data_IF_704598868968
#
_entry.id   IF_704598868968
#
_cell.length_a   1.000
_cell.length_b   1.000
_cell.length_c   1.000
_cell.angle_alpha   90.00
_cell.angle_beta   90.00
_cell.angle_gamma   90.00
#
_symmetry.space_group_name_H-M   'P 1'
#
loop_
_entity.id
_entity.type
_entity.pdbx_description
1 polymer ?
#
# COMPACT_ATOMS: atom_id res chain seq x y z
N UNK A 1 10.43 6.44 0.94
CA UNK A 1 10.78 5.20 1.14
C UNK A 1 10.46 4.13 0.11
N UNK A 2 8.47 4.46 -0.47
CA UNK A 2 8.08 3.89 -1.68
C UNK A 2 8.23 4.41 -3.06
N UNK A 3 8.52 5.30 -3.44
CA UNK A 3 8.36 6.75 -4.28
C UNK A 3 9.70 6.37 -5.11
N UNK A 4 10.98 6.23 -3.88
CA UNK A 4 12.47 6.00 -4.67
C UNK A 4 12.44 4.50 -4.72
N UNK A 5 11.43 3.09 -4.47
CA UNK A 5 12.01 2.14 -4.62
C UNK A 5 10.93 1.45 -5.47
N UNK A 6 9.74 2.78 -5.99
CA UNK A 6 9.04 2.17 -7.50
C UNK A 6 8.98 3.52 -8.64
N UNK A 7 9.83 4.44 -8.57
CA UNK A 7 10.37 5.11 -9.35
C UNK A 7 9.66 4.96 -10.62
N UNK A 8 8.98 3.88 -11.33
CA UNK A 8 8.63 3.76 -12.92
C UNK A 8 7.50 3.36 -12.80
N UNK A 9 6.43 2.99 -11.72
CA UNK A 9 5.35 2.47 -11.73
C UNK A 9 4.82 3.58 -10.52
N UNK A 10 3.96 4.49 -10.95
CA UNK A 10 3.54 5.62 -10.00
C UNK A 10 2.13 5.04 -9.44
N UNK A 11 1.69 4.22 -10.05
CA UNK A 11 -0.03 3.79 -9.99
C UNK A 11 0.32 1.88 -8.59
N UNK A 12 1.16 0.97 -9.10
CA UNK A 12 1.98 0.70 -7.81
C UNK A 12 2.23 1.37 -6.72
N UNK A 13 3.36 2.54 -7.24
CA UNK A 13 3.47 2.82 -5.82
C UNK A 13 2.58 3.92 -4.62
N UNK A 14 1.27 4.27 -5.90
CA UNK A 14 0.08 4.73 -4.78
C UNK A 14 -1.15 3.78 -4.47
N UNK A 15 -0.46 2.67 -5.21
CA UNK A 15 -1.39 1.66 -4.54
C UNK A 15 -0.43 0.67 -3.31
N UNK A 16 0.78 0.63 -2.91
CA UNK A 16 1.29 0.50 -2.01
C UNK A 16 1.36 1.36 -0.72
N UNK A 17 1.21 2.38 -0.66
CA UNK A 17 1.03 3.47 0.18
C UNK A 17 0.24 3.43 0.57
N UNK A 18 -1.59 3.38 -0.34
CA UNK A 18 -2.63 3.05 0.22
C UNK A 18 -2.84 1.34 1.27
N UNK A 19 -2.48 0.99 0.73
CA UNK A 19 -1.92 -0.93 1.78
C UNK A 19 -1.14 -0.53 2.59
N UNK A 20 0.18 0.14 3.05
CA UNK A 20 0.60 0.68 3.92
C UNK A 20 0.19 1.31 5.37
N UNK A 21 -0.75 2.18 4.51
CA UNK A 21 -1.70 3.59 5.07
C UNK A 21 -2.52 2.77 5.62
N UNK A 22 -3.62 2.01 5.26
CA UNK A 22 -4.49 1.27 5.94
C UNK A 22 -4.00 0.00 6.77
N UNK A 23 -3.06 -0.24 6.59
CA UNK A 23 -2.51 -1.61 7.29
C UNK A 23 -1.93 -0.60 8.69
N UNK A 24 -1.27 0.43 8.92
CA UNK A 24 -0.34 0.32 10.24
C UNK A 24 -0.59 2.20 9.98
N UNK A 25 -1.49 2.64 9.81
CA UNK A 25 -1.66 4.47 9.75
C UNK A 25 -2.66 4.72 11.02
N UNK A 26 -3.34 3.37 11.55
CA UNK A 26 -4.14 4.10 12.37
C UNK A 26 -4.92 5.12 11.65
N UNK A 27 -5.22 5.72 10.74
CA UNK A 27 -6.34 6.46 10.13
C UNK A 27 -7.72 5.55 9.88
N UNK A 28 -8.47 6.50 10.01
CA UNK A 28 -9.83 6.02 9.75
C UNK A 28 -10.10 5.51 8.37
N UNK A 29 -10.93 4.56 7.66
CA UNK A 29 -11.13 4.01 6.14
C UNK A 29 -11.46 5.41 5.45
N UNK A 30 -12.64 6.06 5.85
CA UNK A 30 -13.32 7.54 5.32
C UNK A 30 -12.00 8.71 4.99
N UNK A 31 -10.79 8.27 6.07
CA UNK A 31 -9.82 9.73 5.92
C UNK A 31 -8.97 8.49 4.47
N UNK A 32 -8.45 7.65 4.78
CA UNK A 32 -7.78 7.11 3.72
C UNK A 32 -8.71 7.45 2.20
N UNK A 33 -9.61 6.77 2.34
CA UNK A 33 -10.70 7.06 0.85
C UNK A 33 -10.44 8.31 0.31
N UNK A 34 -10.82 9.67 1.11
CA UNK A 34 -10.65 10.91 0.99
C UNK A 34 -9.62 10.90 0.74
N UNK A 35 -8.21 10.74 1.12
CA UNK A 35 -7.05 11.55 0.25
C UNK A 35 -6.55 10.60 -0.91
N UNK A 36 -7.26 9.34 -1.56
CA UNK A 36 -7.44 7.99 -2.33
C UNK A 36 -8.29 8.78 -3.59
N UNK A 37 -9.39 9.32 -3.21
CA UNK A 37 -10.43 9.50 -4.10
C UNK A 37 -11.41 8.56 -4.24
N UNK A 38 -11.45 7.29 -3.43
CA UNK A 38 -12.28 6.51 -2.75
C UNK A 38 -13.19 6.46 -2.02
N UNK A 39 -14.34 5.28 -1.79
CA UNK A 39 -14.80 4.88 -0.90
C UNK A 39 -14.63 3.85 -0.25
N UNK A 40 -14.89 3.63 0.97
CA UNK A 40 -14.46 2.42 2.22
C UNK A 40 -14.43 1.62 1.73
N UNK A 41 -14.80 0.71 0.98
CA UNK A 41 -15.34 -0.29 -0.29
C UNK A 41 -13.77 -0.20 -0.73
N UNK A 42 -13.63 0.55 -1.05
CA UNK A 42 -12.51 1.02 -2.62
C UNK A 42 -10.86 1.17 -1.71
N UNK A 43 -11.04 1.27 -0.79
CA UNK A 43 -9.79 0.98 0.08
C UNK A 43 -9.58 -0.41 0.16
N UNK A 44 -10.46 -0.91 1.13
CA UNK A 44 -10.71 -2.09 2.03
C UNK A 44 -9.82 -2.95 0.52
N UNK A 45 -10.58 -2.94 -0.77
CA UNK A 45 -10.11 -3.88 -1.56
C UNK A 45 -8.85 -3.61 -2.88
N UNK A 46 -8.95 -1.88 -3.07
CA UNK A 46 -7.51 -2.01 -3.31
C UNK A 46 -6.46 -2.54 -2.42
N UNK A 47 -6.03 -2.09 -0.51
CA UNK A 47 -5.01 -2.51 -0.09
C UNK A 47 -5.29 -3.96 -0.08
N UNK A 48 -6.42 -4.84 -0.24
CA UNK A 48 -6.60 -6.52 -0.21
C UNK A 48 -5.61 -7.02 -1.79
N UNK A 49 -5.72 -6.32 -3.07
CA UNK A 49 -5.34 -6.55 -4.31
C UNK A 49 -3.71 -6.60 -3.85
N UNK A 50 -3.70 -5.27 -3.36
CA UNK A 50 -1.83 -5.68 -3.14
C UNK A 50 -1.00 -6.70 -2.17
N UNK A 51 -1.92 -6.70 -1.54
CA UNK A 51 -1.61 -7.93 -0.57
C UNK A 51 -0.82 -9.11 -1.28
N UNK A 52 -2.41 -9.76 -2.29
CA UNK A 52 -2.32 -10.92 -2.97
C UNK A 52 -1.76 -10.62 -4.47
N UNK A 53 -1.17 -9.57 -4.91
CA UNK A 53 -0.38 -9.12 -5.74
C UNK A 53 1.13 -9.58 -5.57
N UNK A 54 1.31 -9.00 -4.07
CA UNK A 54 2.52 -9.44 -2.88
C UNK A 54 3.13 -11.19 -3.35
N UNK A 55 1.69 -11.54 -2.81
CA UNK A 55 2.15 -13.12 -2.65
C UNK A 55 2.36 -13.97 -4.15
N UNK A 56 1.82 -13.15 -4.74
CA UNK A 56 2.59 -13.81 -6.55
C UNK A 56 3.69 -12.84 -7.36
N UNK A 57 4.07 -11.68 -7.00
CA UNK A 57 5.11 -10.97 -7.45
C UNK A 57 6.39 -11.08 -5.83
N UNK A 58 7.38 -11.93 -6.30
CA UNK A 58 8.30 -12.13 -5.25
C UNK A 58 9.01 -10.80 -5.22
N UNK A 59 8.92 -9.81 -6.68
CA UNK A 59 9.61 -8.33 -6.32
C UNK A 59 8.90 -7.68 -5.27
N UNK A 60 7.75 -7.44 -5.79
CA UNK A 60 6.74 -6.36 -4.59
C UNK A 60 6.48 -7.39 -3.45
N UNK A 61 6.45 -8.76 -3.36
CA UNK A 61 6.47 -8.87 -1.82
C UNK A 61 7.86 -8.73 -0.95
N UNK A 62 9.18 -8.74 -1.48
CA UNK A 62 9.94 -8.21 -1.12
C UNK A 62 10.83 -7.13 -0.86
N UNK A 63 10.12 -6.38 -1.52
CA UNK A 63 10.01 -4.26 -1.24
C UNK A 63 9.12 -4.11 -0.08
N UNK A 64 7.63 -5.04 -0.08
CA UNK A 64 6.88 -4.80 1.09
C UNK A 64 7.63 -5.05 2.32
N UNK A 65 8.42 -5.88 2.32
CA UNK A 65 8.68 -6.82 3.51
C UNK A 65 9.89 -5.56 4.30
N UNK A 66 10.65 -5.41 3.50
CA UNK A 66 11.68 -4.36 3.22
C UNK A 66 10.86 -2.86 4.00
N UNK A 67 9.99 -2.38 3.42
CA UNK A 67 9.53 -1.32 3.99
C UNK A 67 9.02 -1.30 4.84
N UNK A 68 7.83 -2.85 5.78
CA UNK A 68 7.39 -2.94 6.64
C UNK A 68 8.28 -3.06 7.74
N UNK A 69 9.87 -3.70 7.83
CA UNK A 69 10.81 -3.57 8.47
C UNK A 69 11.00 -1.86 8.83
N UNK A 70 11.46 -1.19 8.20
CA UNK A 70 11.33 -0.03 8.22
C UNK A 70 10.31 0.89 8.74
N UNK A 71 9.27 0.40 9.18
CA UNK A 71 8.17 0.75 9.90
C UNK A 71 7.79 0.58 11.27
N UNK A 72 8.34 -0.34 12.12
CA UNK A 72 8.51 -1.39 12.97
C UNK A 72 10.01 -1.10 13.69
N UNK A 73 11.02 -0.40 13.00
CA UNK A 73 12.21 0.15 13.26
C UNK A 73 12.25 1.68 13.61
#
# INVERSE_FOLDING_TARGET
>A
AVDSALRSDEKVARQVKLHLCHRYSGRKLREIGSRYGMGLSGVTQASHRIGLKAEKDKKLGKLLKRIEKNIFL
#
